data_IF_364605601399
#
_entry.id   IF_364605601399
#
_cell.length_a   1.000
_cell.length_b   1.000
_cell.length_c   1.000
_cell.angle_alpha   90.00
_cell.angle_beta   90.00
_cell.angle_gamma   90.00
#
_symmetry.space_group_name_H-M   'P 1'
#
loop_
_entity.id
_entity.type
_entity.pdbx_description
1 polymer ?
#
# COMPACT_ATOMS: atom_id res chain seq x y z
N UNK A 1 7.46 21.33 2.08
CA UNK A 1 7.04 20.57 1.09
C UNK A 1 5.33 19.88 1.53
N UNK A 2 3.95 19.51 1.24
CA UNK A 2 3.05 19.27 1.39
C UNK A 2 3.42 17.70 0.67
N UNK A 3 2.72 17.17 1.65
CA UNK A 3 2.46 15.66 1.12
C UNK A 3 1.46 15.81 -0.17
N UNK A 4 1.76 14.92 -1.45
CA UNK A 4 -0.08 14.53 -2.27
C UNK A 4 -0.93 14.16 -0.93
N UNK A 5 -2.19 14.73 -0.98
CA UNK A 5 -2.89 13.60 -0.57
C UNK A 5 -3.50 12.62 -1.25
N UNK A 6 -2.98 11.19 -0.86
CA UNK A 6 -3.42 10.15 -1.45
C UNK A 6 -5.22 10.59 -1.37
N UNK A 7 -5.65 10.26 -3.14
CA UNK A 7 -6.97 10.40 -3.56
C UNK A 7 -7.37 8.91 -2.56
N UNK A 8 -8.90 9.19 -2.44
CA UNK A 8 -9.66 8.01 -1.91
C UNK A 8 -9.47 6.83 -2.51
N UNK A 9 -8.43 5.46 -2.41
CA UNK A 9 -8.65 4.80 -2.95
C UNK A 9 -9.74 4.09 -3.01
N UNK A 10 -10.36 3.22 -4.04
CA UNK A 10 -11.65 2.67 -4.31
C UNK A 10 -11.53 0.94 -4.05
N UNK A 11 -12.31 0.24 -2.84
CA UNK A 11 -11.72 -1.05 -2.80
C UNK A 11 -12.36 -1.76 -2.21
N UNK A 12 -14.00 -1.68 -2.34
CA UNK A 12 -14.81 -2.45 -1.71
C UNK A 12 -15.74 -2.33 -3.17
N UNK A 13 -15.99 -3.54 -3.03
CA UNK A 13 -17.53 -3.64 -4.34
C UNK A 13 -18.61 -2.74 -3.97
N UNK A 14 -19.32 -2.23 -5.38
CA UNK A 14 -20.17 -1.41 -5.35
C UNK A 14 -20.94 -1.95 -6.35
N UNK A 15 -22.44 -1.04 -6.54
CA UNK A 15 -22.97 -1.26 -8.09
C UNK A 15 -22.57 0.23 -8.79
N UNK A 16 -22.48 -0.76 -10.30
CA UNK A 16 -22.24 0.77 -11.21
C UNK A 16 -22.55 0.86 -12.35
N UNK A 17 -22.81 1.35 -13.52
CA UNK A 17 -23.49 1.50 -14.54
C UNK A 17 -22.23 1.82 -15.67
N UNK A 18 -22.69 0.89 -16.70
CA UNK A 18 -21.81 1.65 -17.99
C UNK A 18 -22.44 2.84 -18.47
N UNK A 19 -21.59 4.22 -18.73
CA UNK A 19 -21.60 5.18 -19.16
C UNK A 19 -20.69 5.54 -20.58
N UNK A 20 -21.14 6.26 -21.62
CA UNK A 20 -20.28 6.85 -22.31
C UNK A 20 -18.67 7.40 -22.07
N UNK A 21 -18.65 7.23 -20.60
CA UNK A 21 -17.74 7.54 -20.25
C UNK A 21 -16.57 6.42 -19.45
N UNK A 22 -17.45 5.45 -18.95
CA UNK A 22 -16.75 4.41 -18.42
C UNK A 22 -17.52 3.65 -17.13
N UNK A 23 -17.42 3.29 -16.38
CA UNK A 23 -17.93 2.90 -15.19
C UNK A 23 -18.28 3.87 -14.05
N UNK A 24 -19.87 3.79 -14.03
CA UNK A 24 -20.29 5.09 -12.97
C UNK A 24 -21.17 4.33 -11.76
N UNK A 25 -20.41 4.68 -10.39
CA UNK A 25 -21.18 3.98 -9.51
C UNK A 25 -22.58 4.30 -9.19
N UNK A 26 -23.13 3.28 -8.68
CA UNK A 26 -24.64 3.49 -8.79
C UNK A 26 -25.20 2.80 -7.24
N UNK A 27 -25.98 3.62 -6.69
CA UNK A 27 -26.75 3.24 -5.19
C UNK A 27 -28.00 2.56 -5.84
N UNK A 28 -27.63 1.68 -4.94
CA UNK A 28 -29.10 0.79 -5.09
C UNK A 28 -29.58 0.31 -3.50
N UNK A 29 -30.85 0.52 -3.41
CA UNK A 29 -32.03 0.21 -2.24
C UNK A 29 -31.82 -1.12 -1.92
N UNK A 30 -32.30 -1.75 -3.09
CA UNK A 30 -32.85 -3.45 -3.54
C UNK A 30 -31.82 -4.45 -2.67
N UNK A 31 -30.62 -4.01 -2.90
CA UNK A 31 -29.54 -5.20 -2.71
C UNK A 31 -28.52 -4.72 -1.34
N UNK A 32 -28.76 -5.88 -0.32
CA UNK A 32 -28.41 -5.46 0.97
C UNK A 32 -27.28 -6.28 1.48
N UNK A 33 -26.02 -6.01 2.43
CA UNK A 33 -24.98 -6.92 2.25
C UNK A 33 -25.45 -7.80 3.59
N UNK A 34 -25.86 -9.02 3.65
CA UNK A 34 -25.78 -9.74 4.84
C UNK A 34 -24.66 -10.20 5.78
N UNK A 35 -23.50 -10.24 4.73
CA UNK A 35 -22.18 -10.49 5.32
C UNK A 35 -21.04 -10.15 4.44
N UNK A 36 -20.20 -9.49 5.22
CA UNK A 36 -18.83 -9.79 4.47
C UNK A 36 -17.89 -10.37 5.57
N UNK A 37 -16.69 -11.01 4.95
CA UNK A 37 -15.74 -11.57 5.49
C UNK A 37 -14.50 -11.69 4.56
N UNK A 38 -13.93 -10.45 5.20
CA UNK A 38 -12.59 -9.91 4.74
C UNK A 38 -11.11 -10.12 5.10
N UNK A 39 -10.29 -10.72 4.59
CA UNK A 39 -8.99 -11.02 5.15
C UNK A 39 -7.85 -10.42 4.59
N UNK A 40 -7.07 -10.20 5.11
CA UNK A 40 -6.49 -9.20 4.40
C UNK A 40 -4.74 -9.77 5.15
N UNK A 41 -3.46 -10.07 3.84
CA UNK A 41 -2.37 -9.78 4.41
C UNK A 41 -1.29 -9.52 2.80
N UNK A 42 -0.18 -9.49 3.43
CA UNK A 42 0.72 -8.85 2.29
C UNK A 42 1.16 -9.54 1.04
N UNK A 43 0.26 -10.80 1.15
CA UNK A 43 0.24 -11.79 -0.07
C UNK A 43 -1.00 -11.72 -0.74
N UNK A 44 -2.13 -11.53 -0.01
CA UNK A 44 -3.12 -11.77 -0.67
C UNK A 44 -4.70 -11.23 0.27
N UNK A 45 -5.30 -10.57 -0.58
CA UNK A 45 -6.89 -10.24 0.20
C UNK A 45 -7.61 -10.95 -0.48
N UNK A 46 -9.09 -11.64 0.47
CA UNK A 46 -9.80 -12.61 -0.07
C UNK A 46 -11.25 -11.24 0.52
N UNK A 47 -12.15 -11.65 -0.08
CA UNK A 47 -13.46 -11.00 0.60
C UNK A 47 -15.03 -12.01 0.01
N UNK A 48 -15.18 -12.67 1.14
CA UNK A 48 -16.43 -12.95 0.75
C UNK A 48 -18.19 -12.33 1.22
N UNK A 49 -18.51 -11.88 -0.09
CA UNK A 49 -20.16 -11.18 0.49
C UNK A 49 -20.92 -12.36 0.75
N UNK A 50 -22.28 -11.82 1.11
CA UNK A 50 -23.52 -12.55 0.86
C UNK A 50 -24.42 -11.73 0.66
N UNK A 51 -25.18 -11.25 -0.97
CA UNK A 51 -26.05 -9.82 -1.30
C UNK A 51 -27.14 -10.39 -0.60
N UNK A 52 -28.07 -9.94 -0.31
CA UNK A 52 -29.83 -10.39 -0.43
C UNK A 52 -30.25 -8.88 -1.04
N UNK A 53 -31.04 -10.06 -2.02
CA UNK A 53 -32.10 -8.98 -3.02
C UNK A 53 -33.30 -8.58 -1.90
N UNK A 54 -33.76 -7.87 -1.46
CA UNK A 54 -34.92 -7.63 -0.28
C UNK A 54 -36.30 -7.28 -1.35
N UNK A 55 -36.10 -7.33 -2.46
CA UNK A 55 -36.94 -6.61 -3.17
C UNK A 55 -37.77 -8.02 -3.75
N UNK A 56 -39.16 -7.98 -4.45
CA UNK A 56 -40.00 -9.29 -5.02
C UNK A 56 -40.10 -9.27 -6.29
N UNK A 57 -38.78 -8.57 -6.94
CA UNK A 57 -38.47 -8.63 -8.45
C UNK A 57 -36.70 -9.47 -8.57
N UNK A 58 -36.69 -10.05 -9.85
CA UNK A 58 -35.22 -9.80 -9.82
C UNK A 58 -34.28 -8.73 -10.23
N UNK A 59 -33.11 -8.95 -9.83
CA UNK A 59 -31.95 -7.39 -10.36
C UNK A 59 -31.02 -7.75 -11.00
N UNK A 60 -30.65 -7.11 -12.15
CA UNK A 60 -29.34 -6.96 -12.66
C UNK A 60 -28.74 -5.79 -12.64
N UNK A 61 -27.23 -6.32 -12.52
CA UNK A 61 -26.99 -5.17 -12.03
C UNK A 61 -25.51 -5.40 -12.95
N UNK A 62 -24.26 -4.03 -12.73
CA UNK A 62 -22.87 -4.42 -12.99
C UNK A 62 -22.29 -4.10 -11.44
N UNK A 63 -21.88 -5.32 -11.23
CA UNK A 63 -21.12 -5.13 -9.91
C UNK A 63 -19.25 -4.97 -10.48
N UNK A 64 -19.01 -3.79 -9.71
CA UNK A 64 -17.93 -3.24 -9.39
C UNK A 64 -17.02 -3.20 -8.40
N UNK A 65 -15.50 -4.07 -8.50
CA UNK A 65 -14.56 -3.20 -7.88
C UNK A 65 -13.64 -2.60 -8.02
N UNK A 66 -13.39 -1.86 -7.73
CA UNK A 66 -12.07 -0.85 -7.80
C UNK A 66 -10.97 -1.57 -7.25
N UNK A 67 -9.80 -1.15 -7.75
CA UNK A 67 -8.29 -1.47 -7.10
C UNK A 67 -7.92 -0.34 -6.53
N UNK A 68 -7.10 -0.57 -5.64
CA UNK A 68 -6.19 0.96 -5.17
C UNK A 68 -5.43 1.21 -6.33
N UNK A 69 -5.10 2.68 -5.97
CA UNK A 69 -4.84 3.58 -7.05
C UNK A 69 -3.68 3.62 -7.11
N UNK A 70 -2.71 3.53 -8.45
CA UNK A 70 -1.34 3.02 -8.82
C UNK A 70 -0.66 4.75 -9.34
N UNK A 71 0.39 5.23 -8.21
CA UNK A 71 1.03 6.44 -9.10
C UNK A 71 2.65 5.73 -8.68
N UNK A 72 3.72 6.09 -9.60
CA UNK A 72 4.75 5.84 -9.50
C UNK A 72 5.56 7.12 -8.36
N UNK A 73 5.43 6.72 -7.16
CA UNK A 73 6.16 7.63 -5.88
C UNK A 73 7.63 7.35 -5.87
N UNK A 74 8.09 8.24 -6.31
CA UNK A 74 10.10 7.91 -6.44
C UNK A 74 10.75 7.54 -4.78
N UNK A 75 9.72 7.99 -3.61
CA UNK A 75 10.19 7.99 -2.55
C UNK A 75 9.75 6.71 -1.65
N UNK A 76 8.70 6.18 -2.55
CA UNK A 76 8.09 4.65 -1.92
C UNK A 76 8.29 3.62 -2.70
N UNK A 77 8.44 2.44 -2.38
CA UNK A 77 8.60 1.05 -3.68
C UNK A 77 6.77 0.33 -3.53
N UNK A 78 6.19 0.43 -4.26
CA UNK A 78 5.31 -0.07 -4.28
C UNK A 78 5.65 -1.41 -5.44
N UNK A 79 5.37 -2.48 -4.21
CA UNK A 79 5.51 -3.79 -4.91
C UNK A 79 4.11 -4.15 -5.35
N UNK A 80 4.26 -4.69 -6.88
CA UNK A 80 3.15 -4.97 -7.82
C UNK A 80 3.82 -6.49 -8.19
N UNK A 81 2.71 -7.59 -8.34
CA UNK A 81 2.95 -8.71 -8.32
C UNK A 81 3.28 -9.29 -9.82
N UNK A 82 2.69 -8.35 -10.39
CA UNK A 82 3.09 -8.27 -11.85
C UNK A 82 2.91 -7.17 -12.61
N UNK A 83 3.75 -6.55 -12.96
CA UNK A 83 4.30 -5.49 -13.19
C UNK A 83 3.37 -4.90 -14.72
N UNK A 84 3.32 -6.61 -15.57
CA UNK A 84 3.57 -6.39 -17.26
C UNK A 84 2.61 -6.96 -17.49
N UNK A 85 1.33 -7.52 -16.88
CA UNK A 85 0.01 -7.67 -17.63
C UNK A 85 -1.28 -6.77 -16.77
N UNK A 86 -1.98 -7.09 -17.67
CA UNK A 86 -3.40 -6.12 -17.22
C UNK A 86 -3.76 -6.39 -16.07
N UNK A 87 -4.09 -7.81 -15.70
CA UNK A 87 -4.16 -8.74 -14.19
C UNK A 87 -3.06 -8.47 -13.51
N UNK A 88 -2.35 -7.69 -13.30
CA UNK A 88 -1.32 -7.24 -12.17
C UNK A 88 -1.44 -7.77 -10.74
N UNK A 89 -2.58 -8.09 -10.51
CA UNK A 89 -2.90 -8.53 -8.88
C UNK A 89 -3.02 -10.05 -8.99
N UNK A 90 -3.61 -10.51 -9.97
CA UNK A 90 -4.03 -11.90 -10.07
C UNK A 90 -5.91 -11.67 -9.51
N UNK A 91 -6.51 -10.78 -10.21
CA UNK A 91 -8.17 -10.54 -9.58
C UNK A 91 -8.61 -11.79 -9.83
N UNK A 92 -9.57 -12.68 -8.91
CA UNK A 92 -10.54 -13.39 -9.40
C UNK A 92 -11.87 -13.41 -8.78
N UNK A 93 -12.74 -13.86 -9.37
CA UNK A 93 -14.60 -13.40 -8.86
C UNK A 93 -14.97 -14.56 -9.06
N UNK A 94 -15.83 -15.38 -7.91
CA UNK A 94 -17.03 -16.16 -8.25
C UNK A 94 -17.76 -15.66 -7.54
N UNK A 95 -19.17 -16.03 -8.17
CA UNK A 95 -20.45 -15.79 -7.92
C UNK A 95 -21.71 -17.28 -7.97
N UNK A 96 -21.71 -17.89 -6.47
CA UNK A 96 -22.36 -18.96 -6.42
C UNK A 96 -22.12 -20.23 -6.40
N UNK A 97 -20.21 -19.94 -6.47
CA UNK A 97 -19.76 -21.13 -6.72
C UNK A 97 -19.33 -21.36 -8.08
N UNK A 98 -19.28 -20.48 -8.81
CA UNK A 98 -18.89 -20.25 -10.50
C UNK A 98 -17.88 -19.58 -10.65
N UNK A 99 -16.82 -19.42 -11.15
CA UNK A 99 -15.96 -18.28 -11.60
C UNK A 99 -16.81 -17.79 -12.61
N UNK A 100 -16.38 -16.66 -12.79
CA UNK A 100 -16.97 -15.18 -13.24
C UNK A 100 -15.45 -15.14 -13.88
N UNK A 101 -15.33 -14.06 -15.26
CA UNK A 101 -14.48 -13.76 -16.17
C UNK A 101 -14.79 -12.15 -15.74
N UNK A 102 -13.89 -11.41 -14.99
CA UNK A 102 -14.76 -10.05 -14.62
C UNK A 102 -13.95 -9.22 -16.10
N UNK A 103 -14.50 -8.29 -16.68
CA UNK A 103 -13.82 -6.62 -17.53
C UNK A 103 -13.15 -5.78 -16.70
N UNK A 104 -11.89 -5.68 -17.59
CA UNK A 104 -11.20 -4.73 -16.53
C UNK A 104 -10.63 -3.50 -17.39
N UNK A 105 -10.85 -2.18 -16.31
CA UNK A 105 -11.04 -0.80 -16.99
C UNK A 105 -10.07 -0.07 -16.36
N UNK A 106 -9.07 0.13 -17.60
CA UNK A 106 -8.16 1.30 -16.56
C UNK A 106 -8.16 2.46 -17.07
N UNK A 107 -7.96 3.79 -16.23
CA UNK A 107 -7.62 5.04 -16.68
C UNK A 107 -6.56 5.88 -15.77
N UNK A 108 -6.18 6.97 -16.32
CA UNK A 108 -5.06 7.38 -15.74
C UNK A 108 -4.96 9.09 -15.60
N UNK A 109 -4.87 9.55 -14.13
CA UNK A 109 -5.23 10.63 -13.50
C UNK A 109 -4.16 11.77 -13.58
N UNK A 110 -3.96 13.08 -13.75
CA UNK A 110 -3.01 13.88 -12.97
C UNK A 110 -3.73 14.75 -12.35
N UNK A 111 -3.86 14.92 -11.48
CA UNK A 111 -4.45 16.07 -10.00
C UNK A 111 -6.35 15.88 -10.37
N UNK A 112 -6.49 14.49 -10.26
CA UNK A 112 -8.13 14.42 -10.85
C UNK A 112 -8.56 14.60 -12.21
N UNK A 113 -7.25 15.23 -12.98
CA UNK A 113 -7.69 15.45 -15.02
C UNK A 113 -7.15 13.94 -15.31
N UNK A 114 -8.61 13.19 -15.99
CA UNK A 114 -8.49 12.17 -16.93
C UNK A 114 -7.16 12.69 -18.14
N UNK A 115 -6.27 11.52 -17.96
CA UNK A 115 -5.21 11.32 -19.04
C UNK A 115 -5.41 10.50 -20.11
N UNK A 116 -6.20 9.44 -19.54
CA UNK A 116 -5.95 8.11 -20.54
C UNK A 116 -5.90 8.50 -22.12
N UNK A 117 -6.53 9.04 -22.51
CA UNK A 117 -6.52 10.07 -24.01
C UNK A 117 -5.45 9.77 -24.42
N UNK A 118 -4.98 10.64 -23.60
CA UNK A 118 -3.57 11.20 -23.87
C UNK A 118 -2.09 10.37 -24.06
N UNK A 119 -2.56 9.56 -23.18
CA UNK A 119 -1.15 8.97 -23.10
C UNK A 119 -1.46 7.65 -24.05
N UNK A 120 -2.88 7.39 -24.33
CA UNK A 120 -3.50 6.16 -25.44
C UNK A 120 -2.59 6.89 -26.99
N UNK A 121 -3.07 8.06 -27.07
CA UNK A 121 -2.37 8.66 -28.41
C UNK A 121 -1.17 9.27 -28.29
N UNK A 122 -0.33 8.88 -27.45
CA UNK A 122 1.29 9.23 -27.22
C UNK A 122 2.18 7.64 -27.37
N UNK A 123 0.72 6.76 -27.23
CA UNK A 123 1.32 5.37 -27.14
C UNK A 123 2.51 5.56 -25.98
N UNK A 124 1.90 5.78 -25.24
CA UNK A 124 2.10 5.40 -23.41
C UNK A 124 1.29 5.00 -23.01
N UNK A 125 2.27 3.78 -22.32
CA UNK A 125 0.78 3.09 -21.67
C UNK A 125 0.33 3.22 -20.59
N UNK A 126 -0.51 2.81 -20.06
CA UNK A 126 -1.62 3.34 -18.66
C UNK A 126 -1.19 2.83 -17.38
N UNK A 127 -0.82 1.82 -17.09
CA UNK A 127 0.37 1.65 -15.90
C UNK A 127 1.36 2.42 -15.89
N UNK A 128 1.48 3.20 -14.51
CA UNK A 128 2.56 4.13 -14.85
C UNK A 128 4.04 3.04 -14.15
N UNK A 129 4.02 2.08 -13.70
CA UNK A 129 5.09 1.20 -13.41
C UNK A 129 5.72 0.30 -14.45
N UNK A 130 6.50 0.69 -14.18
CA UNK A 130 7.90 -0.43 -15.08
C UNK A 130 8.21 0.17 -16.30
N UNK A 131 9.18 -0.98 -17.07
CA UNK A 131 10.21 -0.25 -17.92
C UNK A 131 9.69 0.32 -19.35
N UNK A 132 8.25 -0.17 -19.23
CA UNK A 132 7.45 0.31 -20.70
C UNK A 132 7.12 1.90 -20.51
N UNK A 133 6.12 1.77 -19.74
CA UNK A 133 5.72 3.20 -19.10
C UNK A 133 6.87 4.43 -19.15
N UNK A 134 8.38 3.78 -19.08
CA UNK A 134 9.40 4.89 -18.47
C UNK A 134 10.15 4.97 -19.78
N UNK A 135 10.12 3.90 -20.82
CA UNK A 135 10.82 3.94 -21.92
C UNK A 135 9.64 4.83 -22.96
N UNK A 136 8.19 4.52 -22.91
CA UNK A 136 7.57 5.72 -23.32
C UNK A 136 8.01 7.12 -23.33
N UNK A 137 7.92 7.36 -21.75
CA UNK A 137 8.10 8.65 -21.49
C UNK A 137 9.53 9.63 -21.96
N UNK A 138 10.58 8.33 -22.09
CA UNK A 138 11.85 8.80 -22.54
C UNK A 138 11.87 9.50 -23.79
N UNK A 139 10.93 8.61 -24.56
CA UNK A 139 10.94 9.10 -26.18
C UNK A 139 9.62 9.85 -26.71
N UNK A 140 9.34 10.83 -25.54
CA UNK A 140 8.24 11.99 -26.30
C UNK A 140 9.36 13.23 -26.32
N UNK A 141 8.58 13.59 -27.55
CA UNK A 141 8.79 15.18 -28.03
C UNK A 141 9.39 16.03 -26.86
N UNK A 142 10.45 16.93 -27.14
CA UNK A 142 10.74 18.01 -26.16
C UNK A 142 9.80 18.60 -25.70
N UNK A 143 8.31 19.17 -26.75
CA UNK A 143 7.56 19.91 -26.47
C UNK A 143 5.98 19.30 -25.67
N UNK A 144 6.31 18.25 -25.94
CA UNK A 144 5.26 17.09 -25.14
C UNK A 144 5.79 16.89 -23.62
N UNK A 145 7.20 16.99 -23.80
CA UNK A 145 7.48 16.73 -22.20
C UNK A 145 7.34 17.97 -21.06
N UNK A 146 7.20 19.36 -22.02
CA UNK A 146 7.09 20.54 -21.18
C UNK A 146 5.74 20.24 -21.39
N UNK A 147 4.93 20.41 -21.96
CA UNK A 147 3.74 20.13 -21.50
C UNK A 147 3.31 19.43 -20.13
N UNK A 148 3.82 17.92 -20.88
CA UNK A 148 3.35 16.74 -19.34
C UNK A 148 3.98 17.28 -17.79
N UNK A 149 5.01 18.28 -17.86
CA UNK A 149 5.74 18.44 -16.96
C UNK A 149 4.92 19.67 -16.09
N UNK A 150 4.26 20.62 -17.10
CA UNK A 150 3.48 21.65 -16.38
C UNK A 150 2.13 21.15 -16.52
N UNK A 151 1.77 20.15 -16.50
CA UNK A 151 0.39 19.52 -15.96
C UNK A 151 0.60 18.60 -14.87
N UNK A 152 1.66 18.05 -14.53
CA UNK A 152 1.83 17.15 -13.51
C UNK A 152 1.58 15.59 -14.05
N UNK A 153 1.91 15.61 -15.33
CA UNK A 153 1.43 14.02 -15.86
C UNK A 153 3.09 13.29 -15.75
N UNK A 154 3.68 13.76 -15.65
CA UNK A 154 5.33 13.40 -15.56
C UNK A 154 5.75 14.26 -14.72
N UNK A 155 6.95 13.91 -14.51
CA UNK A 155 7.93 14.56 -13.05
C UNK A 155 9.29 14.53 -13.29
N UNK A 156 10.09 15.12 -13.36
CA UNK A 156 11.53 15.06 -12.86
C UNK A 156 12.07 14.15 -12.38
N UNK A 157 13.01 12.81 -12.73
CA UNK A 157 13.94 11.96 -11.46
C UNK A 157 14.45 12.72 -10.66
N UNK A 158 14.24 12.83 -9.51
CA UNK A 158 15.25 13.53 -8.44
C UNK A 158 16.05 12.77 -7.51
N UNK A 159 16.00 11.35 -8.32
CA UNK A 159 17.58 10.98 -8.05
C UNK A 159 18.45 10.95 -9.31
N UNK A 160 18.31 11.50 -9.90
CA UNK A 160 19.33 11.87 -10.87
C UNK A 160 20.27 12.64 -10.65
N UNK A 161 21.65 11.64 -10.82
CA UNK A 161 23.01 12.11 -10.98
C UNK A 161 23.05 13.66 -11.04
N UNK A 162 22.70 14.20 -12.38
CA UNK A 162 22.62 15.58 -12.56
C UNK A 162 21.35 16.08 -12.71
N UNK A 163 20.24 17.06 -11.77
CA UNK A 163 19.17 17.08 -11.48
C UNK A 163 19.02 18.53 -12.71
N UNK A 164 19.74 19.02 -13.11
CA UNK A 164 19.35 20.17 -14.48
C UNK A 164 19.17 19.61 -15.82
N UNK A 165 19.71 18.00 -15.76
CA UNK A 165 19.71 16.60 -16.64
C UNK A 165 18.57 16.01 -16.60
N UNK A 166 17.60 15.77 -15.08
CA UNK A 166 17.05 14.51 -14.58
C UNK A 166 16.30 14.17 -15.76
N UNK A 167 16.18 13.04 -16.21
CA UNK A 167 15.12 12.18 -17.13
C UNK A 167 13.60 12.45 -16.67
N UNK A 168 12.90 12.42 -17.30
CA UNK A 168 11.66 12.49 -16.92
C UNK A 168 11.00 10.88 -16.86
N UNK A 169 10.31 10.78 -15.49
CA UNK A 169 9.74 9.44 -15.19
C UNK A 169 7.70 9.99 -15.34
N UNK A 170 7.26 8.57 -15.31
CA UNK A 170 5.53 8.78 -15.03
C UNK A 170 5.21 9.33 -13.68
N UNK A 171 4.17 10.21 -14.08
CA UNK A 171 3.93 11.12 -12.47
C UNK A 171 2.33 10.60 -12.21
N UNK A 172 1.61 10.09 -13.26
CA UNK A 172 -0.34 9.84 -13.32
C UNK A 172 -0.08 9.23 -12.83
N UNK A 173 -1.49 8.80 -11.50
CA UNK A 173 -1.96 7.72 -10.93
C UNK A 173 -3.12 7.06 -11.74
N UNK A 174 -2.62 5.83 -11.66
CA UNK A 174 -3.78 4.39 -12.57
C UNK A 174 -4.67 4.18 -11.71
N UNK A 175 -5.80 4.53 -11.98
CA UNK A 175 -7.12 3.79 -11.39
C UNK A 175 -7.54 2.38 -12.34
N UNK A 176 -7.98 1.12 -11.91
CA UNK A 176 -7.87 0.47 -11.94
C UNK A 176 -9.29 -0.44 -11.50
N UNK A 177 -10.43 -0.74 -12.14
CA UNK A 177 -11.82 -1.16 -11.87
C UNK A 177 -12.22 -2.52 -12.63
N UNK A 178 -12.16 -3.98 -11.51
CA UNK A 178 -12.93 -4.94 -12.47
C UNK A 178 -14.05 -4.86 -12.08
N UNK A 179 -15.03 -5.32 -13.04
CA UNK A 179 -16.34 -5.30 -13.25
C UNK A 179 -17.08 -6.41 -14.12
N UNK A 180 -18.63 -7.14 -13.45
CA UNK A 180 -19.02 -8.02 -14.08
C UNK A 180 -20.72 -8.36 -13.98
N UNK A 181 -21.30 -8.93 -15.08
CA UNK A 181 -22.80 -8.27 -15.01
C UNK A 181 -23.14 -9.78 -13.67
N UNK A 182 -23.77 -9.47 -12.77
CA UNK A 182 -24.55 -10.14 -11.87
C UNK A 182 -26.27 -10.07 -11.85
N UNK A 183 -26.54 -11.15 -11.59
CA UNK A 183 -27.85 -11.03 -11.65
C UNK A 183 -28.49 -11.40 -10.37
N UNK A 184 -29.19 -10.80 -9.54
CA UNK A 184 -29.71 -10.76 -7.67
C UNK A 184 -31.25 -11.72 -7.81
N UNK A 185 -31.49 -12.59 -7.41
CA UNK A 185 -33.09 -13.25 -7.92
C UNK A 185 -34.13 -12.94 -6.99
N UNK A 186 -35.56 -12.43 -7.11
CA UNK A 186 -36.10 -11.67 -5.64
C UNK A 186 -35.97 -12.15 -4.84
N UNK A 187 -35.51 -11.65 -3.23
CA UNK A 187 -35.73 -12.69 -2.06
C UNK A 187 -34.56 -13.22 -2.11
N UNK A 188 -33.85 -13.59 -2.87
CA UNK A 188 -32.56 -14.51 -2.32
C UNK A 188 -31.43 -13.77 -1.96
N UNK A 189 -30.07 -14.87 -1.34
CA UNK A 189 -29.07 -14.41 -1.14
C UNK A 189 -28.20 -15.01 -2.25
N UNK A 190 -27.16 -14.08 -2.74
CA UNK A 190 -26.31 -14.35 -4.05
C UNK A 190 -24.93 -14.68 -3.10
N UNK A 191 -23.92 -15.43 -3.35
CA UNK A 191 -22.50 -15.46 -2.74
C UNK A 191 -21.79 -14.74 -3.65
N UNK A 192 -20.93 -14.00 -2.80
CA UNK A 192 -19.74 -13.13 -4.52
C UNK A 192 -18.70 -13.40 -3.49
N UNK A 193 -17.47 -14.01 -4.57
CA UNK A 193 -16.10 -14.45 -3.64
C UNK A 193 -15.10 -14.02 -4.73
N UNK A 194 -14.22 -13.02 -4.34
CA UNK A 194 -13.29 -12.65 -4.92
C UNK A 194 -11.83 -12.77 -4.35
N UNK A 195 -10.66 -12.41 -4.66
CA UNK A 195 -9.78 -12.93 -3.93
C UNK A 195 -8.49 -11.99 -5.36
N UNK A 196 -7.37 -11.67 -4.61
CA UNK A 196 -6.30 -11.07 -5.40
C UNK A 196 -4.92 -10.51 -4.84
N UNK A 197 -3.56 -10.18 -4.89
CA UNK A 197 -2.68 -10.25 -4.24
C UNK A 197 -2.52 -8.45 -3.87
N UNK A 198 -2.91 -7.97 -3.03
CA UNK A 198 -2.47 -6.58 -2.46
C UNK A 198 -0.89 -5.95 -3.37
N UNK A 199 -1.26 -4.65 -3.36
CA UNK A 199 -0.43 -3.71 -2.99
C UNK A 199 0.47 -3.23 -2.64
N UNK A 200 1.68 -3.58 -1.98
CA UNK A 200 2.15 -3.37 -0.78
C UNK A 200 3.14 -1.93 -1.09
N UNK A 201 2.84 -1.16 0.38
CA UNK A 201 4.09 0.12 0.09
C UNK A 201 4.71 -0.47 1.35
N UNK A 202 5.94 0.60 1.05
CA UNK A 202 7.02 0.35 1.65
C UNK A 202 7.97 1.29 1.90
N UNK A 203 8.88 1.78 3.25
CA UNK A 203 9.80 2.21 3.33
C UNK A 203 11.27 1.67 3.92
N UNK A 204 12.19 1.99 3.99
CA UNK A 204 13.17 1.77 4.42
C UNK A 204 13.67 1.82 5.82
N UNK A 205 12.58 2.21 6.93
CA UNK A 205 13.16 2.70 7.73
C UNK A 205 11.63 2.88 8.75
N UNK A 206 11.74 3.73 10.29
CA UNK A 206 10.18 4.06 10.95
C UNK A 206 10.08 5.60 10.70
N UNK A 207 9.17 5.89 10.08
CA UNK A 207 8.58 7.34 9.77
C UNK A 207 8.81 8.39 11.25
N UNK A 208 7.95 7.53 12.03
CA UNK A 208 7.52 8.08 13.05
C UNK A 208 8.56 7.61 14.24
N UNK A 209 9.82 7.73 13.82
CA UNK A 209 10.92 7.51 14.76
C UNK A 209 11.94 9.00 14.93
N UNK A 210 11.96 9.21 16.16
CA UNK A 210 12.70 10.28 16.57
C UNK A 210 14.52 10.29 16.47
N UNK A 211 15.04 10.09 15.76
CA UNK A 211 16.46 9.89 15.57
C UNK A 211 17.28 10.66 16.81
N UNK A 212 17.19 11.56 16.90
CA UNK A 212 18.14 12.59 17.77
C UNK A 212 17.80 11.75 18.94
N UNK A 213 16.53 11.75 19.45
CA UNK A 213 15.85 11.12 20.99
C UNK A 213 16.31 9.49 21.16
N UNK A 214 16.32 9.02 20.08
CA UNK A 214 15.95 7.34 20.10
C UNK A 214 15.28 6.92 20.55
N UNK A 215 14.03 7.40 19.89
CA UNK A 215 12.77 7.13 20.45
C UNK A 215 11.25 7.19 19.40
N UNK A 216 10.33 6.61 19.96
CA UNK A 216 8.97 7.20 19.00
C UNK A 216 8.93 8.65 19.35
N UNK A 217 8.82 8.81 18.23
CA UNK A 217 8.59 10.41 18.58
C UNK A 217 8.81 10.92 16.78
N UNK A 218 9.12 12.37 16.25
CA UNK A 218 9.23 12.91 15.33
C UNK A 218 8.08 13.50 14.71
N UNK A 219 8.18 14.33 13.56
CA UNK A 219 7.04 14.76 13.43
C UNK A 219 6.23 14.21 12.36
N UNK A 220 5.80 12.95 12.53
CA UNK A 220 4.87 12.14 11.49
C UNK A 220 3.86 11.27 12.51
N UNK A 221 4.40 11.17 14.15
CA UNK A 221 3.61 10.37 14.94
C UNK A 221 2.24 10.66 14.65
N UNK A 222 1.94 12.06 15.34
CA UNK A 222 -0.04 12.30 15.30
C UNK A 222 -0.37 11.99 14.19
N UNK A 223 0.10 11.95 12.93
CA UNK A 223 -0.36 11.09 11.68
C UNK A 223 -0.30 9.69 11.60
N UNK A 224 0.74 9.10 12.08
CA UNK A 224 0.56 7.59 12.09
C UNK A 224 -0.67 7.47 13.37
N UNK A 225 -0.56 7.78 14.38
CA UNK A 225 -1.73 7.86 15.64
C UNK A 225 -2.95 7.74 15.25
N UNK A 226 -3.39 8.82 14.23
CA UNK A 226 -4.38 8.96 13.56
C UNK A 226 -4.75 7.51 12.76
N UNK A 227 -3.98 7.95 11.46
CA UNK A 227 -3.87 6.75 10.34
C UNK A 227 -4.21 5.31 10.71
N UNK A 228 -3.28 4.61 11.34
CA UNK A 228 -3.05 3.13 11.58
C UNK A 228 -3.45 2.99 13.13
N UNK A 229 -4.06 3.58 13.97
CA UNK A 229 -4.25 3.70 15.30
C UNK A 229 -3.11 3.14 15.83
N UNK A 230 -2.07 4.03 16.09
CA UNK A 230 -0.78 3.55 16.33
C UNK A 230 -1.13 3.56 18.22
N UNK A 231 -0.50 2.51 18.71
CA UNK A 231 -1.57 2.73 19.86
C UNK A 231 0.12 2.46 21.18
N UNK A 232 -0.15 2.76 22.58
CA UNK A 232 1.08 2.80 23.25
C UNK A 232 1.69 0.81 23.21
N UNK A 233 0.90 0.11 22.87
CA UNK A 233 1.78 -0.96 22.75
C UNK A 233 2.69 -1.26 21.96
N UNK A 234 2.46 -0.61 20.84
CA UNK A 234 3.39 -0.59 19.21
C UNK A 234 4.51 0.26 20.09
N UNK A 235 4.05 1.29 20.51
CA UNK A 235 5.54 2.30 20.89
C UNK A 235 5.98 1.91 21.64
N UNK A 236 5.03 0.89 22.56
CA UNK A 236 6.54 0.66 23.79
C UNK A 236 7.27 -0.56 23.13
N UNK A 237 6.80 -1.18 22.56
CA UNK A 237 7.32 -2.71 22.02
C UNK A 237 9.05 -2.03 20.72
N UNK A 238 8.38 -1.25 19.89
CA UNK A 238 9.11 0.26 19.18
C UNK A 238 10.43 0.29 20.27
N UNK A 239 10.27 1.28 21.14
CA UNK A 239 11.29 1.59 22.18
C UNK A 239 12.10 0.71 22.50
N UNK A 240 11.37 -0.53 23.13
CA UNK A 240 11.98 -1.81 23.51
C UNK A 240 13.13 -2.49 22.32
N UNK A 241 13.00 -2.81 21.09
CA UNK A 241 13.54 -3.54 20.31
C UNK A 241 14.92 -2.25 20.10
N UNK A 242 14.26 -0.66 19.51
CA UNK A 242 16.01 0.04 19.70
C UNK A 242 16.60 0.32 20.95
N UNK A 243 16.23 0.00 22.33
CA UNK A 243 17.33 -0.46 23.62
C UNK A 243 18.06 -1.51 23.03
N UNK A 244 17.69 -2.74 22.59
CA UNK A 244 18.33 -3.70 22.33
C UNK A 244 19.67 -3.55 21.17
N UNK A 245 19.37 -2.90 20.17
CA UNK A 245 20.35 -2.70 19.16
C UNK A 245 20.60 -1.17 18.93
N UNK A 246 20.98 -0.76 20.11
CA UNK A 246 22.28 0.38 19.81
C UNK A 246 21.22 1.96 19.39
N UNK A 247 19.86 2.16 19.64
CA UNK A 247 18.95 3.06 19.38
C UNK A 247 18.28 2.76 18.17
N UNK A 248 18.29 1.67 17.71
CA UNK A 248 18.05 1.22 16.20
C UNK A 248 16.58 0.68 16.38
N UNK A 249 15.92 0.04 16.10
CA UNK A 249 14.42 -0.51 16.18
C UNK A 249 15.01 -1.00 15.22
N UNK A 250 14.73 -2.75 14.84
CA UNK A 250 15.08 -3.45 13.85
C UNK A 250 14.18 -3.90 13.31
N UNK A 251 13.46 -2.54 12.65
CA UNK A 251 12.19 -2.79 12.32
C UNK A 251 12.07 -2.00 10.77
N UNK A 252 11.31 -2.70 9.94
CA UNK A 252 10.80 -1.10 8.72
C UNK A 252 9.16 -1.66 8.34
N UNK A 253 8.71 -0.43 7.57
CA UNK A 253 6.99 -0.43 7.26
C UNK A 253 7.05 -0.93 6.14
N UNK A 254 5.89 -1.77 6.14
CA UNK A 254 4.98 -2.33 5.23
C UNK A 254 3.75 -1.36 5.38
N UNK A 255 3.04 -1.18 4.38
CA UNK A 255 1.05 -0.73 4.57
C UNK A 255 0.81 -1.20 3.29
N UNK A 256 -0.65 -1.39 3.48
CA UNK A 256 -1.87 -2.13 2.94
C UNK A 256 -3.18 -1.34 3.01
N UNK A 257 -3.56 -0.46 2.00
CA UNK A 257 -4.42 0.46 2.32
C UNK A 257 -5.96 -0.07 1.53
N UNK A 258 -6.39 -0.38 2.42
CA UNK A 258 -8.09 -0.94 1.93
C UNK A 258 -9.31 0.08 1.51
N UNK A 259 -10.49 -0.04 1.49
CA UNK A 259 -11.33 1.00 1.07
C UNK A 259 -12.29 -0.02 1.45
N UNK A 260 -13.33 0.77 2.68
CA UNK A 260 -14.48 0.16 3.09
C UNK A 260 -15.73 0.91 3.14
N UNK A 261 -15.64 2.03 2.77
CA UNK A 261 -16.40 3.35 2.82
C UNK A 261 -17.41 2.95 1.69
N UNK A 262 -16.86 2.63 0.37
CA UNK A 262 -17.67 1.98 -0.64
C UNK A 262 -19.06 0.97 -0.11
N UNK A 263 -18.57 0.43 0.85
CA UNK A 263 -19.78 -1.17 1.34
C UNK A 263 -21.14 0.11 1.84
N UNK A 264 -20.96 1.77 1.98
CA UNK A 264 -22.27 1.84 1.89
C UNK A 264 -22.96 2.66 1.35
N UNK A 265 -22.45 2.29 -0.19
CA UNK A 265 -23.56 2.32 -1.36
C UNK A 265 -24.75 1.25 -1.59
N UNK A 266 -24.69 0.38 -0.83
CA UNK A 266 -25.59 -0.55 -0.85
C UNK A 266 -26.55 -0.17 0.22
N UNK A 267 -27.66 -1.08 -0.11
CA UNK A 267 -29.20 -0.99 0.47
C UNK A 267 -29.09 -1.51 1.99
N UNK A 268 -29.35 -0.27 2.72
CA UNK A 268 -29.65 -0.39 4.12
C UNK A 268 -28.30 0.07 4.63
N UNK A 269 -27.22 0.53 3.53
CA UNK A 269 -25.74 1.44 3.96
C UNK A 269 -24.92 1.05 5.33
N UNK A 270 -25.46 -0.29 5.56
CA UNK A 270 -24.82 -1.06 6.94
C UNK A 270 -24.41 -2.64 6.50
N UNK A 271 -23.61 -3.45 6.83
CA UNK A 271 -23.15 -4.72 6.49
C UNK A 271 -23.69 -5.34 7.91
N UNK A 272 -24.62 -6.02 7.80
CA UNK A 272 -25.35 -6.56 9.02
C UNK A 272 -24.39 -7.42 9.86
N UNK A 273 -23.77 -8.48 9.29
CA UNK A 273 -22.14 -9.08 9.79
C UNK A 273 -21.34 -8.86 9.06
N UNK A 274 -20.66 -7.61 9.73
CA UNK A 274 -18.90 -8.22 9.42
C UNK A 274 -18.11 -8.12 10.10
N UNK A 275 -16.91 -9.18 9.30
CA UNK A 275 -15.59 -9.58 9.70
C UNK A 275 -14.28 -9.34 9.12
N UNK A 276 -13.47 -9.22 9.78
CA UNK A 276 -12.28 -8.11 9.34
C UNK A 276 -11.26 -9.46 10.25
N UNK A 277 -10.19 -10.21 9.15
CA UNK A 277 -8.87 -10.40 9.71
C UNK A 277 -7.56 -10.09 9.09
N UNK A 278 -7.00 -9.75 10.10
CA UNK A 278 -5.42 -9.47 9.34
C UNK A 278 -4.45 -10.32 9.70
N UNK A 279 -3.82 -10.72 8.87
CA UNK A 279 -2.55 -11.85 8.98
C UNK A 279 -1.06 -10.85 8.56
N UNK A 280 -0.71 -11.04 9.39
CA UNK A 280 0.98 -9.95 9.77
C UNK A 280 1.89 -10.72 8.98
N UNK A 281 1.87 -11.99 9.02
CA UNK A 281 2.54 -12.82 7.97
C UNK A 281 3.78 -13.95 8.72
N UNK A 282 4.48 -12.75 9.81
CA UNK A 282 5.35 -13.79 10.77
C UNK A 282 5.03 -13.18 12.18
N UNK A 283 4.83 -14.08 13.00
CA UNK A 283 4.93 -13.92 14.62
C UNK A 283 6.32 -12.78 15.39
N UNK A 284 7.04 -12.47 14.74
CA UNK A 284 8.06 -11.11 14.89
C UNK A 284 7.54 -9.82 14.38
N UNK A 285 6.72 -10.00 13.31
CA UNK A 285 6.01 -8.47 12.65
C UNK A 285 5.02 -8.37 13.79
N UNK A 286 5.06 -7.00 14.12
CA UNK A 286 4.14 -5.77 14.44
C UNK A 286 2.88 -5.32 13.58
N UNK A 287 1.97 -5.45 13.92
CA UNK A 287 0.85 -4.86 13.20
C UNK A 287 0.36 -3.61 13.92
N UNK A 288 -0.46 -2.67 13.29
CA UNK A 288 -1.30 -1.58 13.67
C UNK A 288 -2.31 -1.14 12.78
N UNK A 289 -3.57 -0.90 12.82
CA UNK A 289 -4.80 -0.60 12.44
C UNK A 289 -5.88 -0.46 13.02
N UNK A 290 -6.50 0.52 12.90
CA UNK A 290 -7.77 0.75 13.56
C UNK A 290 -8.92 -0.24 13.10
N UNK A 291 -9.24 -0.88 14.25
CA UNK A 291 -10.54 -1.80 14.59
C UNK A 291 -11.13 -1.60 15.83
N UNK A 292 -12.81 -1.86 15.74
CA UNK A 292 -13.27 -2.22 17.67
C UNK A 292 -12.63 -3.84 18.00
N UNK A 293 -12.81 -3.71 19.21
CA UNK A 293 -12.54 -5.22 19.58
C UNK A 293 -12.04 -6.08 19.12
N UNK A 294 -10.43 -6.00 18.69
CA UNK A 294 -9.90 -6.86 17.83
C UNK A 294 -9.31 -7.79 19.09
N UNK A 295 -9.30 -9.27 18.04
CA UNK A 295 -8.79 -10.29 19.00
C UNK A 295 -7.41 -10.68 18.86
N UNK A 296 -6.67 -11.28 18.91
CA UNK A 296 -5.30 -12.09 18.09
C UNK A 296 -6.05 -13.45 18.42
N UNK A 297 -6.53 -14.20 17.34
CA UNK A 297 -7.00 -15.29 17.23
C UNK A 297 -5.94 -16.26 16.83
N UNK A 298 -4.70 -16.00 16.05
CA UNK A 298 -3.53 -16.92 16.00
C UNK A 298 -1.88 -16.43 16.03
N UNK A 299 -1.50 -16.95 15.95
CA UNK A 299 0.55 -16.17 15.58
C UNK A 299 0.34 -15.08 15.06
N UNK A 300 -0.62 -14.95 14.09
CA UNK A 300 -0.02 -13.78 12.99
C UNK A 300 -1.33 -13.08 12.59
N UNK A 301 -1.98 -13.96 13.16
CA UNK A 301 -3.51 -13.32 12.68
C UNK A 301 -4.67 -12.53 14.15
N UNK A 302 -5.21 -11.64 13.58
CA UNK A 302 -6.22 -10.90 14.33
C UNK A 302 -7.59 -10.48 13.90
N UNK A 303 -8.66 -10.71 14.62
CA UNK A 303 -9.69 -10.48 14.16
C UNK A 303 -10.57 -9.60 14.61
N UNK A 304 -11.43 -9.21 14.26
CA UNK A 304 -12.77 -8.25 14.73
C UNK A 304 -14.01 -8.43 13.86
N UNK A 305 -14.82 -8.38 14.51
CA UNK A 305 -16.49 -8.84 14.24
C UNK A 305 -17.47 -8.05 14.69
N UNK A 306 -18.07 -7.08 13.72
CA UNK A 306 -19.20 -6.31 13.85
C UNK A 306 -20.20 -6.54 13.27
N UNK A 307 -21.44 -6.45 14.39
CA UNK A 307 -23.20 -6.33 13.97
C UNK A 307 -23.35 -4.85 13.19
N UNK A 308 -23.90 -4.55 12.25
CA UNK A 308 -24.72 -3.49 12.00
C UNK A 308 -23.92 -2.53 11.56
N UNK A 309 -22.38 -3.12 10.85
CA UNK A 309 -21.39 -2.30 10.52
C UNK A 309 -21.50 -1.33 9.37
N UNK A 310 -20.86 0.04 10.16
CA UNK A 310 -21.23 1.11 9.26
C UNK A 310 -19.33 1.37 8.84
N UNK A 311 -19.59 1.31 7.67
CA UNK A 311 -17.82 1.56 7.06
C UNK A 311 -17.46 3.15 6.85
N UNK A 312 -17.68 3.79 7.73
CA UNK A 312 -16.92 5.49 7.80
C UNK A 312 -15.55 5.64 7.83
N UNK A 313 -14.67 4.97 7.50
CA UNK A 313 -13.59 5.32 7.13
C UNK A 313 -13.17 3.79 6.32
N UNK A 314 -12.33 3.88 5.62
CA UNK A 314 -10.78 3.47 4.92
C UNK A 314 -10.27 2.44 6.24
N UNK A 315 -9.75 1.23 5.58
CA UNK A 315 -8.51 0.61 6.28
C UNK A 315 -7.23 0.75 6.36
N UNK A 316 -6.50 1.35 7.28
CA UNK A 316 -5.03 1.39 6.41
C UNK A 316 -4.74 0.52 7.76
N UNK A 317 -3.53 -0.26 6.80
CA UNK A 317 -2.70 -1.22 7.28
C UNK A 317 -1.54 -1.29 7.93
N UNK A 318 -0.51 -0.93 9.04
CA UNK A 318 0.44 -0.63 9.00
C UNK A 318 1.62 -2.17 9.26
N UNK A 319 2.38 -2.89 9.12
CA UNK A 319 3.35 -3.84 9.28
C UNK A 319 4.80 -3.59 9.64
N UNK A 320 4.83 -3.53 10.76
CA UNK A 320 6.70 -3.13 11.14
C UNK A 320 6.93 -4.70 11.16
N UNK A 321 7.81 -4.81 10.37
CA UNK A 321 8.42 -6.19 9.55
C UNK A 321 10.03 -6.07 10.41
N UNK A 322 10.59 -6.94 10.64
CA UNK A 322 11.77 -7.33 11.83
C UNK A 322 12.87 -7.63 10.61
N UNK A 323 13.74 -7.14 10.77
CA UNK A 323 14.63 -6.95 9.40
C UNK A 323 15.36 -8.82 9.65
N UNK A 324 15.44 -9.38 10.32
CA UNK A 324 15.63 -11.33 10.80
C UNK A 324 14.51 -11.85 9.92
N UNK A 325 13.62 -11.46 9.05
CA UNK A 325 12.94 -12.55 8.87
C UNK A 325 12.70 -12.06 7.26
N UNK A 326 13.75 -11.44 6.33
CA UNK A 326 13.48 -11.55 4.99
C UNK A 326 14.11 -13.00 4.20
N UNK A 327 13.07 -13.72 3.82
CA UNK A 327 13.70 -14.92 2.80
C UNK A 327 14.77 -14.15 2.03
N UNK A 328 15.77 -15.10 1.19
CA UNK A 328 16.54 -14.41 0.40
C UNK A 328 16.26 -14.29 -1.00
N UNK A 329 14.83 -14.34 -1.25
CA UNK A 329 14.40 -14.08 -2.49
C UNK A 329 13.52 -12.41 -2.37
N UNK A 330 13.62 -12.07 -1.12
CA UNK A 330 12.69 -10.67 -0.80
C UNK A 330 13.94 -9.81 -0.22
N UNK A 331 15.19 -10.07 -0.16
CA UNK A 331 16.15 -8.95 0.22
C UNK A 331 16.93 -8.34 -0.62
N UNK A 332 16.38 -8.56 -2.47
CA UNK A 332 16.55 -7.73 -3.20
C UNK A 332 15.99 -6.38 -3.49
N UNK A 333 14.79 -6.32 -2.53
CA UNK A 333 13.75 -5.02 -1.99
C UNK A 333 13.85 -5.13 -0.72
N UNK A 334 14.34 -5.55 0.16
CA UNK A 334 14.40 -5.11 1.69
C UNK A 334 15.50 -4.06 1.52
N UNK A 335 15.83 -2.62 2.31
CA UNK A 335 16.98 -2.11 2.59
C UNK A 335 18.10 -2.98 3.02
N UNK A 336 18.86 -2.17 2.98
CA UNK A 336 20.26 -3.05 4.03
C UNK A 336 20.07 -2.36 5.44
N UNK A 337 19.91 -3.00 6.69
CA UNK A 337 19.83 -2.69 7.62
C UNK A 337 20.82 -1.42 8.12
N UNK A 338 20.46 -0.51 8.34
CA UNK A 338 21.32 1.17 8.44
C UNK A 338 22.65 0.58 9.46
N UNK A 339 23.94 0.50 9.04
CA UNK A 339 25.24 0.24 9.97
C UNK A 339 24.90 1.17 11.12
N UNK A 340 24.90 0.15 12.28
CA UNK A 340 25.03 1.14 13.63
C UNK A 340 26.19 1.95 13.61
N UNK A 341 26.49 2.93 13.25
CA UNK A 341 27.60 4.27 13.33
C UNK A 341 28.68 3.19 14.05
N UNK A 342 29.55 2.59 13.65
CA UNK A 342 30.74 1.72 14.34
C UNK A 342 31.60 2.65 14.94
N UNK A 343 31.57 2.20 16.44
CA UNK A 343 32.90 2.75 17.31
C UNK A 343 33.93 2.96 16.93
N UNK A 344 33.70 4.42 16.57
CA UNK A 344 35.47 4.67 15.69
C UNK A 344 36.23 3.96 16.50
N UNK A 345 37.42 3.11 17.06
CA UNK A 345 38.26 2.52 18.18
C UNK A 345 38.95 3.84 17.96
N UNK A 346 38.93 4.31 19.01
CA UNK A 346 40.01 5.43 19.55
C UNK A 346 41.61 4.78 19.06
N UNK A 347 41.97 5.30 18.03
CA UNK A 347 43.44 5.15 17.40
C UNK A 347 43.99 6.54 17.04
N UNK A 348 44.30 6.99 18.38
CA UNK A 348 44.98 8.20 18.43
C UNK A 348 45.62 9.22 19.67
N UNK A 349 46.09 8.23 20.60
CA UNK A 349 46.58 8.59 21.81
C UNK A 349 48.18 8.78 21.08
N UNK A 350 48.81 9.33 21.10
CA UNK A 350 50.09 9.09 21.13
C UNK A 350 51.09 8.60 21.93
N UNK A 351 51.23 7.71 22.46
CA UNK A 351 52.55 7.27 23.69
C UNK A 351 53.65 8.39 23.46
N UNK A 352 54.61 9.19 24.41
CA UNK A 352 55.41 9.11 24.64
C UNK A 352 56.86 8.61 24.07
N UNK A 353 57.58 8.86 23.27
CA UNK A 353 58.47 7.94 23.22
C UNK A 353 59.87 8.43 24.37
N UNK A 354 60.33 6.59 24.46
CA UNK A 354 61.04 6.94 25.35
C UNK A 354 62.98 6.91 24.54
N UNK A 355 63.34 8.06 25.36
CA UNK A 355 65.01 8.23 25.43
C UNK A 355 65.70 7.18 24.45
N UNK A 356 66.86 6.95 24.02
CA UNK A 356 67.67 5.86 23.86
C UNK A 356 68.81 6.37 24.80
N UNK A 357 69.13 5.80 25.22
CA UNK A 357 71.00 5.46 26.17
C UNK A 357 71.73 5.17 24.92
N UNK A 358 73.16 5.61 24.69
CA UNK A 358 73.57 5.54 23.31
C UNK A 358 75.47 5.84 24.39
N UNK A 359 76.00 4.54 24.61
CA UNK A 359 77.41 4.12 24.57
C UNK A 359 78.28 5.21 25.56
N UNK A 360 79.02 4.83 26.67
CA UNK A 360 80.37 5.17 27.23
C UNK A 360 80.85 4.60 25.87
N UNK A 361 82.30 5.28 25.90
CA UNK A 361 83.59 4.87 25.83
C UNK A 361 84.55 5.51 26.29
N UNK A 362 85.37 5.34 27.36
CA UNK A 362 86.24 6.36 27.61
C UNK A 362 87.65 5.33 27.96
N UNK A 363 88.83 5.58 27.40
CA UNK A 363 90.23 5.39 27.23
C UNK A 363 90.58 3.93 28.29
N UNK A 364 91.02 3.03 27.18
CA UNK A 364 92.49 2.15 27.70
C UNK A 364 92.15 0.82 27.54
#
# INVERSE_FOLDING_TARGET
MALPALGPALANDTMAKLDTGGLVWVRTDSISIASEDLFISENEVRVAYQFRNDDKVDVESIVAFPMPDIHNDPYFGIAIPEPGIDNFLSFTVEMDGRALTPQLEQRAFSAELDVTAELKAAAVPVNPIGDAALAAVKKLPREKVRDWLARGIVARDVFAEDPDRAPVIPAWTMKSTYWWKAKFPAGKTVSVKHRYRPSVGGTTGISFWDWDAQKVGGSYLEEYRYKYCLDAGIERAMNNAAKQNDGYPNYWENWISYVLTTGGHWGGSTIEKFTLTIDKGSPKNLVSFCGQDVKKIGPTTFQMVAENFYPDRDLDILILKKFEDTPSSDRAFAPQAPQAPGREAERGKPTPMASPAGDTDAEN
#
